data_IF_967669642051
#
_entry.id   IF_967669642051
#
_cell.length_a   1.000
_cell.length_b   1.000
_cell.length_c   1.000
_cell.angle_alpha   90.00
_cell.angle_beta   90.00
_cell.angle_gamma   90.00
#
_symmetry.space_group_name_H-M   'P 1'
#
loop_
_entity.id
_entity.type
_entity.pdbx_description
1 polymer ?
#
# COMPACT_ATOMS: atom_id res chain seq x y z
N UNK A 1 10.80 8.57 13.74
CA UNK A 1 11.47 9.87 12.83
C UNK A 1 10.83 9.79 11.45
N UNK A 2 9.41 9.93 11.23
CA UNK A 2 9.34 10.16 9.96
C UNK A 2 9.98 10.90 8.72
N UNK A 3 10.78 10.79 7.66
CA UNK A 3 11.28 12.02 6.51
C UNK A 3 9.98 11.91 5.97
N UNK A 4 9.86 13.13 5.59
CA UNK A 4 9.02 13.06 4.97
C UNK A 4 9.66 13.42 3.71
N UNK A 5 9.23 12.53 2.78
CA UNK A 5 9.23 11.88 1.57
C UNK A 5 8.90 12.98 0.56
N UNK A 6 9.03 14.46 0.57
CA UNK A 6 8.89 15.39 -0.55
C UNK A 6 9.27 15.33 -1.61
N UNK A 7 8.61 15.02 -2.63
CA UNK A 7 9.43 15.41 -3.74
C UNK A 7 9.33 16.51 -4.29
N UNK A 8 10.80 16.68 -5.67
CA UNK A 8 10.74 18.15 -5.96
C UNK A 8 10.16 19.18 -5.96
N UNK A 9 8.64 18.33 -5.91
CA UNK A 9 7.59 19.52 -6.75
C UNK A 9 6.40 19.81 -5.56
N UNK A 10 6.89 21.25 -5.17
CA UNK A 10 6.01 21.70 -3.84
C UNK A 10 4.65 21.47 -3.99
N UNK A 11 3.66 21.53 -5.20
CA UNK A 11 2.71 21.90 -5.73
C UNK A 11 1.90 19.83 -5.44
N UNK A 12 2.71 18.96 -5.93
CA UNK A 12 2.62 17.26 -6.01
C UNK A 12 2.49 17.39 -4.14
N UNK A 13 3.68 17.91 -3.54
CA UNK A 13 2.96 17.61 -1.73
C UNK A 13 1.86 18.49 -1.13
N UNK A 14 1.43 19.69 -1.73
CA UNK A 14 0.49 19.84 -1.40
C UNK A 14 -0.60 19.06 -2.01
N UNK A 15 -0.99 18.57 -3.03
CA UNK A 15 -1.91 18.28 -3.58
C UNK A 15 -2.36 16.80 -2.90
N UNK A 16 -0.84 15.45 -2.31
CA UNK A 16 -1.44 14.74 -1.51
C UNK A 16 -1.57 14.83 -0.50
N UNK A 17 -1.00 16.01 0.19
CA UNK A 17 -1.39 16.83 1.97
C UNK A 17 -3.02 16.51 1.89
N UNK A 18 -3.72 17.68 0.98
CA UNK A 18 -4.77 17.99 0.32
C UNK A 18 -5.59 16.60 0.49
N UNK A 19 -5.26 15.78 -0.41
CA UNK A 19 -5.96 14.62 -0.83
C UNK A 19 -6.03 13.74 0.51
N UNK A 20 -5.06 13.73 1.45
CA UNK A 20 -4.76 12.16 2.69
C UNK A 20 -5.98 13.18 3.52
N UNK A 21 -5.62 14.77 3.57
CA UNK A 21 -6.53 15.68 4.70
C UNK A 21 -8.01 15.09 4.27
N UNK A 22 -8.46 15.72 3.37
CA UNK A 22 -10.03 15.98 2.77
C UNK A 22 -10.22 14.46 3.04
N UNK A 23 -9.53 13.34 2.37
CA UNK A 23 -10.40 11.68 2.48
C UNK A 23 -10.28 11.43 3.79
N UNK A 24 -9.55 11.42 5.04
CA UNK A 24 -10.27 11.18 5.96
C UNK A 24 -11.04 11.97 7.02
N UNK A 25 -11.42 13.21 6.76
CA UNK A 25 -12.43 14.18 7.16
C UNK A 25 -13.68 13.70 5.89
N UNK A 26 -13.96 12.84 4.98
CA UNK A 26 -14.72 12.64 4.54
C UNK A 26 -15.03 11.57 4.99
N UNK A 27 -14.53 10.35 4.66
CA UNK A 27 -14.48 9.20 5.37
C UNK A 27 -14.49 8.66 6.54
N UNK A 28 -13.92 9.13 7.57
CA UNK A 28 -14.07 9.29 9.29
C UNK A 28 -13.82 7.91 9.13
N UNK A 29 -14.50 7.32 10.27
CA UNK A 29 -13.96 5.71 10.73
C UNK A 29 -13.95 4.77 9.37
N UNK A 30 -14.51 5.29 7.95
CA UNK A 30 -14.66 4.17 6.73
C UNK A 30 -13.30 4.07 6.45
N UNK A 31 -12.37 5.21 6.40
CA UNK A 31 -11.27 5.80 5.94
C UNK A 31 -10.28 4.56 5.82
N UNK A 32 -10.34 3.72 7.00
CA UNK A 32 -9.45 2.87 7.58
C UNK A 32 -9.55 1.45 7.15
N UNK A 33 -10.74 1.04 6.67
CA UNK A 33 -11.47 -0.62 6.48
C UNK A 33 -11.15 -0.39 4.60
N UNK A 34 -10.96 0.92 3.81
CA UNK A 34 -10.74 1.16 2.53
C UNK A 34 -9.35 1.15 2.10
N UNK A 35 -8.67 1.09 2.87
CA UNK A 35 -7.30 1.66 2.44
C UNK A 35 -6.06 0.83 2.68
N UNK A 36 -6.10 -0.16 3.74
CA UNK A 36 -4.82 -1.21 3.95
C UNK A 36 -4.60 -2.55 2.40
N UNK A 37 -5.98 -2.77 2.04
CA UNK A 37 -5.48 -3.57 0.65
C UNK A 37 -5.13 -2.45 -0.44
N UNK A 38 -5.78 -1.63 -0.64
CA UNK A 38 -5.11 -0.39 -1.82
C UNK A 38 -3.70 -0.13 -1.47
N UNK A 39 -3.48 -0.12 0.12
CA UNK A 39 -2.00 0.68 0.35
C UNK A 39 -0.62 -0.52 0.02
N UNK A 40 -0.92 -1.61 0.64
CA UNK A 40 -0.02 -2.73 0.55
C UNK A 40 -0.55 -3.26 -0.94
N UNK A 41 -1.13 -2.90 -1.92
CA UNK A 41 -1.06 -3.64 -3.57
C UNK A 41 -0.38 -2.25 -3.91
N UNK A 42 -0.59 -0.83 -3.87
CA UNK A 42 0.21 -0.27 -4.17
C UNK A 42 1.80 -0.02 -3.77
N UNK A 43 2.18 -0.58 -2.67
CA UNK A 43 3.50 -0.72 -2.17
C UNK A 43 4.14 -2.04 -3.71
N UNK A 44 3.29 -3.07 -3.23
CA UNK A 44 3.81 -3.89 -5.00
C UNK A 44 4.35 -3.54 -5.92
N UNK A 45 3.19 -2.65 -6.56
CA UNK A 45 3.31 -1.85 -7.82
C UNK A 45 4.30 -0.99 -7.66
N UNK A 46 4.41 -0.17 -6.28
CA UNK A 46 5.69 0.74 -6.89
C UNK A 46 6.94 0.22 -6.66
N UNK A 47 7.28 -0.80 -5.71
CA UNK A 47 8.25 -1.43 -5.79
C UNK A 47 8.93 -2.30 -7.42
N UNK A 48 8.14 -2.87 -8.18
CA UNK A 48 7.66 -3.30 -9.37
C UNK A 48 7.80 -2.47 -10.37
N UNK A 49 7.63 -1.47 -10.34
CA UNK A 49 7.99 -0.33 -11.23
C UNK A 49 9.44 -0.06 -10.98
N UNK A 50 9.79 0.34 -9.68
CA UNK A 50 11.29 0.60 -9.63
C UNK A 50 12.29 -0.35 -9.83
N UNK A 51 12.07 -1.86 -10.04
CA UNK A 51 12.99 -2.71 -10.22
C UNK A 51 13.06 -2.75 -11.80
N UNK A 52 11.66 -2.36 -12.51
CA UNK A 52 11.46 -2.98 -13.71
C UNK A 52 11.47 -1.95 -15.06
N UNK A 53 11.04 -1.07 -13.89
CA UNK A 53 10.79 0.67 -15.15
C UNK A 53 9.40 0.21 -15.80
N UNK A 54 8.70 -0.29 -15.22
CA UNK A 54 7.12 -0.72 -15.88
C UNK A 54 5.72 -0.29 -14.68
N UNK A 55 4.67 0.21 -15.12
CA UNK A 55 3.89 0.23 -14.59
C UNK A 55 2.69 -0.68 -15.17
N UNK A 56 2.94 -2.20 -14.15
CA UNK A 56 1.58 -3.24 -14.12
C UNK A 56 0.38 -3.08 -13.71
N UNK A 57 -0.26 -4.13 -13.56
CA UNK A 57 -1.78 -3.96 -13.04
C UNK A 57 -1.61 -4.47 -11.41
N UNK A 58 -2.32 -4.51 -10.77
CA UNK A 58 -2.27 -4.99 -9.18
C UNK A 58 -1.88 -6.55 -9.06
N UNK A 59 -2.68 -7.19 -9.87
CA UNK A 59 -2.59 -8.17 -9.70
C UNK A 59 -1.18 -9.08 -10.37
N UNK A 60 -0.47 -8.52 -11.30
CA UNK A 60 0.89 -8.74 -11.64
C UNK A 60 1.93 -8.57 -10.78
N UNK A 61 1.82 -7.12 -10.08
CA UNK A 61 2.76 -6.74 -8.93
C UNK A 61 2.66 -7.61 -7.65
N UNK A 62 1.72 -8.06 -7.48
CA UNK A 62 1.19 -8.80 -6.24
C UNK A 62 1.58 -10.07 -6.48
N UNK A 63 1.30 -11.11 -7.41
CA UNK A 63 2.08 -12.11 -7.95
C UNK A 63 3.69 -11.56 -7.98
N UNK A 64 3.94 -11.12 -8.55
CA UNK A 64 6.13 -10.28 -8.31
C UNK A 64 5.88 -10.56 -6.79
N UNK A 65 5.55 -9.61 -6.27
CA UNK A 65 5.70 -9.29 -4.78
C UNK A 65 5.85 -10.92 -3.91
N UNK A 66 5.17 -11.90 -4.21
CA UNK A 66 5.17 -13.00 -3.20
C UNK A 66 6.40 -13.64 -3.88
N UNK A 67 7.12 -13.64 -5.08
CA UNK A 67 8.21 -14.33 -5.03
C UNK A 67 9.34 -13.28 -4.81
N UNK A 68 9.38 -11.87 -4.82
CA UNK A 68 10.22 -11.18 -4.45
C UNK A 68 10.78 -10.82 -3.24
N UNK A 69 9.69 -10.51 -2.23
CA UNK A 69 9.88 -10.03 -0.97
C UNK A 69 9.53 -11.91 -0.04
N UNK A 70 10.53 -11.33 1.32
CA UNK A 70 10.63 -12.36 2.05
C UNK A 70 9.34 -13.30 2.48
N UNK A 71 9.72 -14.35 2.77
CA UNK A 71 8.21 -15.81 2.70
C UNK A 71 6.82 -15.18 3.77
N UNK A 72 7.56 -14.26 4.81
CA UNK A 72 6.23 -13.94 5.71
C UNK A 72 4.93 -12.87 5.14
N UNK A 73 5.67 -12.30 4.39
CA UNK A 73 4.84 -11.36 3.90
C UNK A 73 3.55 -12.35 2.73
N UNK A 74 4.18 -13.37 2.43
CA UNK A 74 3.19 -14.18 1.36
C UNK A 74 1.71 -14.13 1.69
N UNK A 75 1.61 -14.72 3.25
CA UNK A 75 0.31 -14.79 3.66
C UNK A 75 -0.76 -13.31 3.90
N UNK A 76 -0.09 -12.51 3.85
CA UNK A 76 -0.32 -10.90 3.85
C UNK A 76 -0.60 -10.54 2.70
N UNK A 77 -0.03 -10.74 1.69
CA UNK A 77 -0.15 -10.49 0.28
C UNK A 77 -1.16 -11.03 -0.59
N UNK A 78 -1.17 -12.35 -0.04
CA UNK A 78 -2.29 -12.92 -1.02
C UNK A 78 -3.92 -12.74 -0.44
N UNK A 79 -3.77 -12.64 1.21
CA UNK A 79 -4.88 -12.23 1.65
C UNK A 79 -5.90 -10.78 1.37
N UNK A 80 -4.76 -9.79 1.18
CA UNK A 80 -5.31 -8.58 0.58
C UNK A 80 -5.24 -8.79 -0.97
N UNK A 81 -5.01 -9.14 -1.71
CA UNK A 81 -5.34 -9.87 -3.00
C UNK A 81 -6.77 -10.29 -3.32
N UNK A 82 -6.77 -11.28 -2.23
CA UNK A 82 -8.45 -11.96 -2.43
C UNK A 82 -9.09 -11.13 -2.06
N UNK A 83 -9.10 -10.23 -0.70
CA UNK A 83 -10.19 -9.55 -0.16
C UNK A 83 -10.63 -8.72 -0.89
N UNK A 84 -9.70 -7.94 -1.71
CA UNK A 84 -9.99 -7.18 -2.99
C UNK A 84 -11.18 -7.62 -4.14
N UNK A 85 -10.96 -8.81 -4.65
CA UNK A 85 -11.89 -9.43 -5.46
C UNK A 85 -12.92 -9.76 -4.63
N UNK A 86 -12.90 -10.17 -3.51
CA UNK A 86 -14.45 -10.02 -2.48
C UNK A 86 -15.13 -8.91 -1.94
N UNK A 87 -15.45 -8.08 -2.35
CA UNK A 87 -15.61 -7.22 -2.35
C UNK A 87 -16.68 -6.48 -1.10
N UNK A 88 -17.27 -7.48 -0.36
CA UNK A 88 -18.51 -7.63 0.35
C UNK A 88 -17.92 -7.36 2.30
N UNK A 89 -16.69 -8.11 2.02
CA UNK A 89 -16.30 -8.35 3.50
C UNK A 89 -15.71 -7.06 3.81
N UNK A 90 -15.60 -6.62 5.57
CA UNK A 90 -15.09 -5.54 6.03
C UNK A 90 -13.63 -5.67 6.08
N UNK A 91 -12.48 -4.74 6.01
CA UNK A 91 -11.54 -4.73 6.05
C UNK A 91 -11.31 -5.83 8.05
N UNK A 92 -10.40 -6.48 7.73
CA UNK A 92 -10.26 -6.80 8.78
C UNK A 92 -9.06 -6.24 9.67
N UNK A 93 -9.54 -5.23 10.55
CA UNK A 93 -8.73 -4.34 11.76
C UNK A 93 -7.56 -5.59 12.34
N UNK A 94 -7.47 -6.64 12.38
CA UNK A 94 -6.90 -7.71 12.59
C UNK A 94 -5.33 -7.37 11.83
N UNK A 95 -5.38 -6.86 10.49
CA UNK A 95 -4.03 -6.47 9.84
C UNK A 95 -3.48 -5.48 9.72
N UNK A 96 -3.98 -4.62 10.39
CA UNK A 96 -3.62 -3.04 10.80
C UNK A 96 -1.71 -3.04 11.32
N UNK A 97 -1.49 -3.93 12.06
CA UNK A 97 -0.06 -4.10 12.38
C UNK A 97 0.28 -4.85 11.48
N UNK A 98 0.04 -5.63 11.17
CA UNK A 98 0.94 -6.72 9.57
C UNK A 98 0.67 -5.41 8.80
N UNK A 99 0.02 -4.94 8.48
CA UNK A 99 0.59 -3.28 7.33
C UNK A 99 0.95 -2.42 7.40
N UNK A 100 1.32 -2.21 8.40
CA UNK A 100 2.31 -1.31 8.79
C UNK A 100 3.50 -1.65 9.11
N UNK A 101 3.63 -3.17 9.85
CA UNK A 101 4.85 -3.76 9.59
C UNK A 101 5.69 -3.49 7.82
N UNK A 102 4.45 -4.19 6.88
CA UNK A 102 5.48 -4.66 6.03
C UNK A 102 5.47 -2.85 5.11
N UNK A 103 4.39 -2.20 5.11
CA UNK A 103 4.58 -1.09 4.96
C UNK A 103 6.36 -0.56 5.61
N UNK A 104 6.63 -0.58 6.71
CA UNK A 104 7.90 -0.61 6.74
C UNK A 104 8.74 -1.33 6.62
N UNK A 105 8.94 -2.49 6.38
CA UNK A 105 9.62 -3.10 5.58
C UNK A 105 9.76 -2.59 4.44
N UNK A 106 8.95 -2.29 4.01
CA UNK A 106 8.72 -2.03 1.84
C UNK A 106 9.41 -0.61 1.92
N UNK A 107 9.38 -0.03 2.86
CA UNK A 107 10.26 1.14 2.91
C UNK A 107 11.88 1.34 3.04
N UNK A 108 12.59 0.04 4.30
CA UNK A 108 13.69 -0.35 4.05
C UNK A 108 14.50 -0.70 2.99
N UNK A 109 13.56 -1.25 2.29
CA UNK A 109 13.84 -2.33 0.68
C UNK A 109 14.01 -0.55 -0.37
N UNK A 110 13.41 0.74 -0.52
CA UNK A 110 13.58 1.25 -1.43
C UNK A 110 14.69 1.89 -1.62
N UNK A 111 15.24 2.08 -2.73
CA UNK A 111 16.88 2.26 -2.45
C UNK A 111 16.79 3.85 -2.18
#
# INVERSE_FOLDING_TARGET
MFHTYLTSHPNVNEILNLLLKNSRRILKGRFVGMDLSYTILTQCRTHYTLEHGDVVSKAVAAEWAKQRFEPEWRPLILRVWIGRQNSREKTDFGNLNGTLDFIRYTLGKAP
#
